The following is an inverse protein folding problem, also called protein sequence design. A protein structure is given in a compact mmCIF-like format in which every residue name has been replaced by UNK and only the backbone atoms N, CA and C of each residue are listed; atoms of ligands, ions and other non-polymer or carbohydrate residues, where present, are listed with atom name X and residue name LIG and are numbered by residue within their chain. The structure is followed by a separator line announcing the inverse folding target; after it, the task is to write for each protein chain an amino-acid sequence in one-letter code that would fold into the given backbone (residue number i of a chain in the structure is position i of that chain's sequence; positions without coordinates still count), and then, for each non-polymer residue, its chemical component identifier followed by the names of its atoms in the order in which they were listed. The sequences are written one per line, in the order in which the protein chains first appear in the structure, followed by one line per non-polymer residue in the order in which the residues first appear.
data_IF_357366909761
#
_entry.id   IF_357366909761
#
_cell.length_a   1.000
_cell.length_b   1.000
_cell.length_c   1.000
_cell.angle_alpha   90.00
_cell.angle_beta   90.00
_cell.angle_gamma   90.00
#
_symmetry.space_group_name_H-M   'P 1'
#
loop_
_entity.id
_entity.type
_entity.pdbx_description
1 polymer ?
#
# COMPACT_ATOMS: atom_id res chain seq x y z
N UNK A 1 22.98 -13.60 -23.77
CA UNK A 1 23.57 -12.68 -22.83
C UNK A 1 23.14 -13.06 -21.01
N UNK A 2 24.08 -13.44 -20.44
CA UNK A 2 24.50 -13.73 -19.26
C UNK A 2 23.53 -13.21 -18.18
N UNK A 3 23.06 -12.74 -17.51
CA UNK A 3 21.96 -11.57 -16.68
C UNK A 3 23.06 -11.11 -15.51
N UNK A 4 23.42 -9.60 -16.03
CA UNK A 4 24.77 -9.41 -15.19
C UNK A 4 24.28 -9.57 -13.60
N UNK A 5 25.02 -10.07 -12.72
CA UNK A 5 24.67 -9.86 -11.49
C UNK A 5 24.43 -8.56 -10.57
N UNK A 6 22.81 -7.91 -10.25
CA UNK A 6 22.64 -6.97 -9.63
C UNK A 6 23.65 -6.56 -8.66
N UNK A 7 24.41 -5.92 -8.48
CA UNK A 7 25.08 -5.33 -7.01
C UNK A 7 23.48 -5.18 -6.06
N UNK A 8 23.31 -6.13 -5.45
CA UNK A 8 22.30 -5.43 -4.35
C UNK A 8 22.79 -4.83 -2.88
N UNK A 9 22.33 -3.73 -2.54
CA UNK A 9 22.94 -2.84 -1.29
C UNK A 9 22.61 -4.01 -0.35
N UNK A 10 23.31 -3.62 0.81
CA UNK A 10 22.75 -3.87 1.93
C UNK A 10 21.41 -3.47 2.88
N UNK A 11 20.79 -4.50 3.32
CA UNK A 11 19.30 -3.98 3.97
C UNK A 11 19.35 -2.76 4.96
N UNK A 12 18.29 -2.12 5.28
CA UNK A 12 18.34 -1.39 6.09
C UNK A 12 17.62 -2.33 7.57
N UNK A 13 18.28 -1.48 8.67
CA UNK A 13 18.68 -2.49 9.76
C UNK A 13 18.37 -1.84 11.06
N UNK A 14 17.69 -1.84 12.08
CA UNK A 14 17.91 -0.83 13.38
C UNK A 14 18.70 -0.58 14.33
N UNK A 15 19.64 -1.51 13.72
CA UNK A 15 21.60 -1.42 14.20
C UNK A 15 22.07 -0.24 14.24
N UNK A 16 21.62 0.51 12.69
CA UNK A 16 22.23 1.94 12.34
C UNK A 16 21.43 2.82 13.19
N UNK A 17 22.49 3.92 13.93
CA UNK A 17 22.32 4.67 14.75
C UNK A 17 21.40 5.94 13.97
N UNK A 18 20.48 6.36 14.43
CA UNK A 18 20.13 7.66 14.37
C UNK A 18 18.87 7.42 12.86
N UNK A 19 18.73 6.47 12.64
CA UNK A 19 17.90 5.54 11.60
C UNK A 19 16.21 6.12 11.96
N UNK A 20 15.71 5.57 10.87
CA UNK A 20 13.66 5.48 11.35
C UNK A 20 13.72 4.34 11.39
N UNK A 21 14.54 3.14 11.02
CA UNK A 21 14.34 2.16 11.24
C UNK A 21 14.62 1.43 12.91
N UNK A 22 15.61 2.07 13.39
CA UNK A 22 16.28 1.99 14.79
C UNK A 22 14.80 2.66 15.93
N UNK A 23 14.12 3.90 15.32
CA UNK A 23 12.97 4.57 15.91
C UNK A 23 11.76 3.70 16.24
N UNK A 24 11.50 3.19 15.00
CA UNK A 24 10.13 2.47 14.68
C UNK A 24 10.77 0.84 15.46
N UNK A 25 11.46 0.13 15.89
CA UNK A 25 11.89 -1.14 16.83
C UNK A 25 11.42 -0.17 18.08
N UNK A 26 12.58 0.75 18.50
CA UNK A 26 12.42 1.22 19.81
C UNK A 26 11.46 2.06 20.46
N UNK A 27 10.69 2.62 19.53
CA UNK A 27 9.89 3.35 19.96
C UNK A 27 8.11 3.35 19.11
N UNK A 28 7.78 3.34 18.03
CA UNK A 28 6.56 2.97 17.03
C UNK A 28 6.30 1.52 17.45
N UNK A 29 6.94 0.77 17.94
CA UNK A 29 6.57 -0.54 18.29
C UNK A 29 5.45 -1.14 19.37
N UNK A 30 6.39 0.27 20.77
CA UNK A 30 5.39 0.36 22.06
C UNK A 30 4.14 1.17 21.63
N UNK A 31 4.31 2.57 20.47
CA UNK A 31 3.14 2.67 20.60
C UNK A 31 2.00 2.55 20.02
N UNK A 32 2.49 1.12 18.91
CA UNK A 32 1.53 0.94 18.03
C UNK A 32 1.22 -0.65 19.03
N UNK A 33 1.60 -1.22 20.13
CA UNK A 33 0.95 -1.96 21.26
C UNK A 33 0.19 -1.60 22.59
N UNK A 34 0.59 -0.43 22.63
CA UNK A 34 -0.05 0.44 23.66
C UNK A 34 -1.39 0.91 22.98
N UNK A 35 -1.56 1.50 22.00
CA UNK A 35 -3.20 1.77 20.91
C UNK A 35 -3.56 0.48 20.51
N UNK A 36 -2.99 -0.33 20.29
CA UNK A 36 -3.45 -1.99 20.28
C UNK A 36 -4.50 -2.52 21.39
N UNK A 37 -3.56 -2.23 22.44
CA UNK A 37 -4.17 -2.60 24.03
C UNK A 37 -5.44 -1.24 24.23
N UNK A 38 -5.00 -0.25 24.02
CA UNK A 38 -5.97 0.26 24.72
C UNK A 38 -7.49 0.53 24.01
N UNK A 39 -7.18 0.47 22.45
CA UNK A 39 -8.50 0.26 21.53
C UNK A 39 -9.20 -0.68 21.40
N UNK A 40 -8.96 -1.87 21.91
CA UNK A 40 -9.59 -3.19 21.99
C UNK A 40 -9.91 -3.60 23.68
N UNK A 41 -11.40 -3.95 23.44
CA UNK A 41 -11.77 -5.19 24.60
C UNK A 41 -10.91 -6.21 24.47
N UNK A 42 -10.00 -6.51 24.60
CA UNK A 42 -9.75 -7.73 25.27
C UNK A 42 -9.40 -8.47 26.02
N UNK A 43 -9.82 -9.85 26.47
CA UNK A 43 -9.92 -10.84 27.27
C UNK A 43 -8.56 -10.71 28.02
N UNK A 44 -8.33 -10.40 29.15
CA UNK A 44 -7.15 -10.26 30.35
C UNK A 44 -6.26 -11.63 29.66
N UNK A 45 -6.13 -13.00 28.83
CA UNK A 45 -4.79 -13.49 28.92
C UNK A 45 -4.71 -13.30 27.23
N UNK A 46 -5.01 -12.25 26.61
CA UNK A 46 -4.88 -11.77 25.29
C UNK A 46 -4.06 -10.76 25.63
N UNK A 47 -4.42 -9.61 26.44
CA UNK A 47 -3.63 -8.34 26.70
C UNK A 47 -2.70 -8.41 27.47
N UNK A 48 -2.37 -9.83 28.10
CA UNK A 48 -1.58 -9.83 29.21
C UNK A 48 0.08 -10.65 27.89
N UNK A 49 -0.47 -11.38 26.98
CA UNK A 49 0.47 -11.85 25.65
C UNK A 49 1.14 -10.36 25.39
N UNK A 50 0.06 -9.38 24.45
CA UNK A 50 0.85 -8.19 24.05
C UNK A 50 1.42 -7.26 24.56
N UNK A 51 0.71 -7.34 26.08
CA UNK A 51 1.95 -6.54 27.36
C UNK A 51 3.21 -7.52 27.24
N UNK A 52 3.17 -8.80 27.41
CA UNK A 52 4.42 -9.66 27.46
C UNK A 52 5.56 -9.40 26.09
N UNK A 53 4.41 -9.55 25.09
CA UNK A 53 5.26 -9.11 23.43
C UNK A 53 6.27 -7.37 23.50
N UNK A 54 5.42 -6.43 24.03
CA UNK A 54 5.91 -5.43 24.41
C UNK A 54 7.28 -5.37 25.01
N UNK A 55 7.53 -6.44 26.54
CA UNK A 55 8.82 -5.99 27.00
C UNK A 55 9.57 -6.91 26.09
N UNK A 56 9.66 -7.94 25.36
CA UNK A 56 10.33 -8.57 24.56
C UNK A 56 11.25 -7.40 23.85
N UNK A 57 11.05 -6.50 23.59
CA UNK A 57 11.48 -5.38 22.63
C UNK A 57 12.07 -4.29 22.96
N UNK A 58 13.42 -3.92 22.81
CA UNK A 58 14.21 -4.50 21.48
C UNK A 58 15.27 -5.74 21.93
N UNK A 59 15.35 -6.01 22.93
CA UNK A 59 16.35 -6.47 24.00
C UNK A 59 16.18 -8.07 24.13
N UNK A 60 15.53 -8.37 23.93
CA UNK A 60 15.11 -10.31 23.89
C UNK A 60 15.15 -11.28 22.51
N UNK A 61 15.91 -12.31 22.27
CA UNK A 61 15.89 -12.81 21.13
C UNK A 61 14.85 -12.84 20.47
N UNK A 62 14.54 -13.26 19.03
CA UNK A 62 14.21 -13.28 18.21
C UNK A 62 13.81 -15.14 18.16
N UNK A 63 12.57 -15.14 18.22
CA UNK A 63 12.36 -16.83 18.33
C UNK A 63 11.29 -17.52 17.54
N UNK A 64 10.35 -18.76 17.41
CA UNK A 64 9.76 -19.40 16.79
C UNK A 64 8.38 -19.16 17.01
N UNK A 65 7.54 -18.74 16.06
CA UNK A 65 6.23 -18.84 16.49
C UNK A 65 5.56 -19.70 17.37
N UNK A 66 4.58 -19.69 18.19
CA UNK A 66 3.91 -21.16 19.24
C UNK A 66 2.58 -21.21 18.20
N UNK A 67 1.75 -20.65 17.66
CA UNK A 67 0.85 -21.11 16.82
C UNK A 67 0.68 -21.61 15.80
N UNK A 68 1.49 -23.12 16.02
CA UNK A 68 1.83 -23.89 14.96
C UNK A 68 0.60 -24.68 14.03
N UNK A 69 -0.87 -24.14 14.25
CA UNK A 69 -1.82 -24.54 13.16
C UNK A 69 -2.43 -22.97 12.61
N UNK A 70 -1.33 -22.25 12.47
CA UNK A 70 -1.66 -20.96 11.56
C UNK A 70 -1.18 -21.71 9.87
N UNK A 71 -1.62 -20.78 9.08
CA UNK A 71 -1.63 -21.11 7.98
C UNK A 71 -0.15 -20.97 7.01
N UNK A 72 0.42 -20.03 7.64
CA UNK A 72 1.74 -19.39 7.25
C UNK A 72 2.99 -19.76 8.17
N UNK A 73 2.30 -20.75 9.06
CA UNK A 73 3.84 -21.44 10.19
C UNK A 73 4.68 -21.48 9.69
N UNK A 74 4.62 -22.84 8.35
CA UNK A 74 6.22 -23.46 7.51
C UNK A 74 6.98 -22.34 6.69
N UNK A 75 6.05 -21.28 6.71
CA UNK A 75 7.05 -20.25 6.03
C UNK A 75 8.00 -19.27 6.79
N UNK A 76 6.95 -18.92 8.29
CA UNK A 76 7.68 -18.35 9.05
C UNK A 76 8.64 -19.02 10.04
N UNK A 77 8.49 -19.95 10.21
CA UNK A 77 9.77 -20.87 10.40
C UNK A 77 10.95 -20.84 9.51
N UNK A 78 11.19 -20.50 8.27
CA UNK A 78 12.28 -20.17 7.52
C UNK A 78 12.69 -18.93 7.19
N UNK A 79 11.73 -17.93 7.62
CA UNK A 79 11.68 -16.48 7.30
C UNK A 79 12.88 -16.09 9.10
N UNK A 80 12.05 -16.88 10.06
CA UNK A 80 12.97 -16.50 11.40
C UNK A 80 14.28 -17.45 11.44
N UNK A 81 14.12 -18.46 10.97
CA UNK A 81 15.72 -19.37 11.35
C UNK A 81 16.96 -18.45 11.01
N UNK A 82 17.45 -18.02 10.21
CA UNK A 82 18.52 -16.88 9.76
C UNK A 82 18.78 -15.86 10.85
N UNK A 83 17.78 -15.54 11.60
CA UNK A 83 17.80 -14.39 12.72
C UNK A 83 17.54 -14.91 14.15
N UNK A 84 17.51 -16.33 14.24
CA UNK A 84 16.69 -16.76 15.64
C UNK A 84 17.80 -16.87 16.54
N UNK A 85 17.40 -15.87 17.85
CA UNK A 85 18.26 -15.97 18.69
C UNK A 85 19.06 -14.50 18.69
N UNK A 86 18.85 -13.88 17.79
CA UNK A 86 19.33 -12.56 17.52
C UNK A 86 18.48 -11.10 18.36
N UNK A 87 18.95 -10.13 18.62
CA UNK A 87 18.05 -8.75 18.82
C UNK A 87 17.35 -8.86 17.88
N UNK A 88 16.28 -7.51 18.27
CA UNK A 88 15.67 -6.89 17.57
C UNK A 88 15.93 -6.00 16.00
N UNK A 89 17.04 -5.74 16.82
CA UNK A 89 17.78 -4.42 16.15
C UNK A 89 18.61 -4.90 14.55
N UNK A 90 19.33 -6.45 15.12
CA UNK A 90 20.52 -6.62 14.23
C UNK A 90 19.64 -7.14 12.61
N UNK A 91 18.29 -7.84 12.80
CA UNK A 91 18.06 -8.51 11.73
C UNK A 91 17.54 -7.25 10.64
N UNK A 92 17.47 -6.79 9.02
CA UNK A 92 16.72 -6.52 8.43
C UNK A 92 15.33 -5.67 8.96
N UNK A 93 15.34 -4.43 8.61
CA UNK A 93 14.21 -3.67 9.49
C UNK A 93 12.62 -4.67 9.18
N UNK A 94 12.83 -4.49 7.35
CA UNK A 94 11.39 -5.44 6.75
C UNK A 94 10.97 -6.41 6.95
N UNK A 95 12.39 -7.62 7.61
CA UNK A 95 11.76 -8.59 8.26
C UNK A 95 11.06 -8.17 9.89
N UNK A 96 11.97 -7.32 10.50
CA UNK A 96 11.61 -6.97 12.07
C UNK A 96 9.90 -6.67 11.77
N UNK A 97 9.76 -5.54 10.82
CA UNK A 97 8.79 -4.71 11.38
C UNK A 97 7.22 -6.63 10.64
N UNK A 98 7.33 -7.06 9.76
CA UNK A 98 6.15 -8.10 9.44
C UNK A 98 6.70 -9.19 10.56
N UNK A 99 7.69 -9.23 11.15
CA UNK A 99 7.91 -10.31 12.58
C UNK A 99 7.01 -9.65 13.37
N UNK A 100 6.94 -8.18 14.24
CA UNK A 100 6.93 -7.62 14.88
C UNK A 100 5.18 -7.65 14.48
N UNK A 101 4.23 -7.39 13.44
CA UNK A 101 2.85 -7.87 13.03
C UNK A 101 2.10 -8.49 13.05
N UNK A 102 3.46 -10.24 13.13
CA UNK A 102 2.74 -11.61 12.81
C UNK A 102 2.87 -12.02 14.67
N UNK A 103 4.08 -11.77 15.24
CA UNK A 103 3.84 -11.50 17.11
C UNK A 103 2.45 -10.96 17.45
N UNK A 104 1.67 -10.31 16.59
CA UNK A 104 0.75 -9.66 17.47
C UNK A 104 -0.41 -10.21 17.04
N UNK A 105 -0.66 -10.92 15.99
CA UNK A 105 -1.72 -11.50 15.82
C UNK A 105 -1.84 -12.85 16.28
N UNK A 106 -0.30 -13.53 16.77
CA UNK A 106 0.34 -15.14 17.39
C UNK A 106 -0.54 -14.62 19.10
N UNK A 107 0.11 -13.24 19.44
CA UNK A 107 -0.54 -12.78 20.32
C UNK A 107 -1.58 -12.94 21.00
N UNK A 108 -2.96 -12.45 19.93
CA UNK A 108 -4.65 -12.55 19.82
C UNK A 108 -5.21 -13.63 19.64
N UNK A 109 -4.22 -14.75 19.18
CA UNK A 109 -4.42 -15.94 18.46
C UNK A 109 -5.62 -16.08 17.24
N UNK A 110 -5.20 -14.79 16.21
CA UNK A 110 -5.78 -14.73 15.29
C UNK A 110 -6.10 -15.76 14.54
N UNK A 111 -5.66 -17.01 14.23
CA UNK A 111 -5.69 -18.31 13.55
C UNK A 111 -6.48 -19.27 14.15
N UNK A 112 -6.23 -18.74 15.63
CA UNK A 112 -7.09 -19.83 16.27
C UNK A 112 -8.67 -19.15 16.41
N UNK A 113 -9.39 -18.51 15.91
CA UNK A 113 -10.79 -17.91 16.06
C UNK A 113 -10.09 -15.63 16.76
N UNK A 114 -9.46 -15.82 16.86
CA UNK A 114 -8.66 -14.22 17.88
C UNK A 114 -9.19 -13.01 17.16
N UNK A 115 -9.86 -12.08 17.93
CA UNK A 115 -9.89 -10.99 16.76
C UNK A 115 -9.17 -10.36 16.06
N UNK A 116 -9.52 -9.39 15.28
CA UNK A 116 -8.49 -8.77 15.09
C UNK A 116 -8.06 -7.39 15.11
N UNK A 117 -6.65 -7.37 15.54
CA UNK A 117 -6.09 -6.80 16.39
C UNK A 117 -6.40 -5.03 15.62
N UNK A 118 -6.63 -4.98 14.69
CA UNK A 118 -6.86 -3.57 14.36
C UNK A 118 -8.27 -2.83 13.69
N UNK A 119 -8.70 -3.96 13.70
CA UNK A 119 -10.18 -4.00 13.20
C UNK A 119 -10.75 -2.33 13.29
N UNK A 120 -10.61 -2.02 14.90
CA UNK A 120 -11.67 -0.94 15.02
C UNK A 120 -10.85 0.50 14.62
N UNK A 121 -9.08 0.61 14.27
CA UNK A 121 -8.90 1.89 13.55
C UNK A 121 -9.24 1.83 12.09
N UNK A 122 -9.60 0.73 11.50
CA UNK A 122 -9.96 0.53 9.99
C UNK A 122 -11.69 1.20 9.92
N UNK A 123 -12.25 0.81 11.27
CA UNK A 123 -13.80 1.16 10.96
C UNK A 123 -13.50 2.47 11.22
N UNK A 124 -13.17 3.28 12.19
CA UNK A 124 -12.66 4.65 12.99
C UNK A 124 -12.00 5.32 11.40
N UNK A 125 -10.97 4.97 10.77
CA UNK A 125 -10.53 5.51 9.76
C UNK A 125 -11.70 5.78 8.60
N UNK A 126 -12.63 4.63 8.32
CA UNK A 126 -13.19 4.70 7.22
C UNK A 126 -14.33 5.78 7.94
N UNK A 127 -15.06 6.06 9.29
CA UNK A 127 -15.88 6.84 9.25
C UNK A 127 -15.13 7.88 9.10
N UNK A 128 -14.51 8.22 10.34
CA UNK A 128 -13.71 9.90 10.45
C UNK A 128 -13.68 9.98 8.38
N UNK A 129 -13.52 9.10 7.41
CA UNK A 129 -12.91 9.52 5.64
C UNK A 129 -14.47 10.21 5.25
N UNK A 130 -16.01 10.47 5.76
CA UNK A 130 -17.19 10.80 5.67
C UNK A 130 -17.11 11.49 4.87
N UNK A 131 -16.60 12.50 5.57
CA UNK A 131 -16.61 13.93 4.90
C UNK A 131 -15.58 14.17 3.20
N UNK A 132 -15.13 13.48 3.03
CA UNK A 132 -13.68 13.07 1.68
C UNK A 132 -14.52 12.52 0.81
N UNK A 133 -15.48 11.22 1.03
CA UNK A 133 -16.17 10.09 0.76
C UNK A 133 -17.22 10.98 -0.36
N UNK A 134 -17.71 11.61 0.02
CA UNK A 134 -18.79 12.39 -0.56
C UNK A 134 -18.61 13.75 -1.73
N UNK A 135 -17.78 14.14 -1.73
CA UNK A 135 -17.16 14.91 -2.89
C UNK A 135 -16.33 14.15 -3.87
N UNK A 136 -15.82 12.84 -3.18
CA UNK A 136 -14.81 11.87 -4.61
C UNK A 136 -16.10 11.42 -5.12
N UNK A 137 -17.24 11.28 -4.31
CA UNK A 137 -18.09 10.12 -5.22
C UNK A 137 -18.97 11.00 -6.10
N UNK A 138 -19.07 12.67 -5.99
CA UNK A 138 -19.83 13.71 -6.84
C UNK A 138 -18.71 13.75 -8.08
N UNK A 139 -17.75 13.93 -8.00
CA UNK A 139 -16.81 13.94 -8.86
C UNK A 139 -16.47 12.74 -10.08
N UNK A 140 -16.44 11.25 -9.58
CA UNK A 140 -16.44 10.04 -10.12
C UNK A 140 -18.11 10.01 -11.02
N UNK A 141 -19.26 10.39 -10.06
CA UNK A 141 -20.38 10.47 -10.55
C UNK A 141 -20.56 11.59 -12.05
N UNK A 142 -20.23 12.72 -11.88
CA UNK A 142 -19.87 13.78 -13.21
C UNK A 142 -19.04 13.19 -14.30
N UNK A 143 -17.94 12.28 -13.93
CA UNK A 143 -16.72 11.71 -15.02
C UNK A 143 -17.95 10.48 -15.35
N UNK A 144 -18.37 9.72 -14.67
CA UNK A 144 -19.32 9.02 -15.57
C UNK A 144 -20.80 8.99 -16.21
N UNK A 145 -20.83 10.55 -16.12
CA UNK A 145 -22.23 11.10 -17.21
C UNK A 145 -21.75 11.48 -18.73
N UNK A 146 -20.39 12.01 -19.04
CA UNK A 146 -20.17 11.98 -19.95
C UNK A 146 -19.73 11.27 -21.04
N UNK A 147 -19.83 10.85 -22.25
CA UNK A 147 -19.95 10.07 -23.01
C UNK A 147 -18.67 9.13 -23.07
N UNK A 148 -16.94 10.29 -23.11
CA UNK A 148 -16.03 9.13 -23.32
C UNK A 148 -15.45 10.11 -21.83
N UNK A 149 -14.72 9.69 -21.51
CA UNK A 149 -13.82 9.97 -19.87
C UNK A 149 -12.52 10.26 -20.95
N UNK A 150 -12.35 11.23 -20.06
CA UNK A 150 -10.95 12.08 -20.46
C UNK A 150 -9.87 11.26 -20.08
N UNK A 151 -8.90 11.33 -20.83
CA UNK A 151 -7.44 11.61 -19.99
C UNK A 151 -6.84 12.44 -18.75
N UNK A 152 -7.37 13.50 -18.61
CA UNK A 152 -6.74 14.31 -17.76
C UNK A 152 -8.10 13.94 -16.32
N UNK A 153 -9.60 13.67 -16.24
CA UNK A 153 -9.87 12.83 -15.59
C UNK A 153 -9.48 11.41 -14.87
N UNK A 154 -8.99 11.04 -15.92
CA UNK A 154 -7.94 9.49 -15.06
C UNK A 154 -6.76 10.13 -14.86
N UNK A 155 -6.22 10.93 -14.74
CA UNK A 155 -4.79 11.77 -14.76
C UNK A 155 -5.27 12.05 -12.70
N UNK A 156 -6.25 12.58 -12.74
CA UNK A 156 -6.63 13.46 -11.59
C UNK A 156 -6.77 12.20 -10.66
N UNK A 157 -7.58 11.13 -11.08
CA UNK A 157 -7.87 10.11 -10.36
C UNK A 157 -6.20 9.66 -10.17
N UNK A 158 -5.27 9.36 -10.64
CA UNK A 158 -4.46 9.10 -10.25
C UNK A 158 -3.69 9.64 -9.15
N UNK A 159 -3.68 11.25 -9.26
CA UNK A 159 -3.04 12.00 -8.22
C UNK A 159 -3.97 11.73 -6.69
N UNK A 160 -5.26 11.17 -6.86
CA UNK A 160 -6.63 11.36 -5.69
C UNK A 160 -5.94 9.78 -5.39
N UNK A 161 -5.90 9.04 -6.26
CA UNK A 161 -4.94 7.81 -5.75
C UNK A 161 -3.82 7.98 -4.90
N UNK A 162 -3.04 8.43 -5.29
CA UNK A 162 -1.48 8.87 -4.13
C UNK A 162 -1.87 9.58 -2.76
N UNK A 163 -2.78 10.79 -3.05
CA UNK A 163 -2.99 11.58 -1.97
C UNK A 163 -3.66 10.60 -1.28
N UNK A 164 -4.53 9.97 -1.25
CA UNK A 164 -5.66 9.40 -0.61
C UNK A 164 -5.16 8.99 0.85
N UNK A 165 -4.26 8.63 0.93
CA UNK A 165 -3.61 8.23 2.85
C UNK A 165 -3.24 9.21 3.47
N UNK A 166 -2.91 10.77 2.41
CA UNK A 166 -2.86 11.66 3.33
C UNK A 166 -4.48 12.86 3.97
N UNK A 167 -4.95 11.87 4.04
CA UNK A 167 -6.29 12.23 4.03
C UNK A 167 -6.39 13.70 5.41
N UNK A 168 -5.48 14.55 5.23
CA UNK A 168 -5.61 15.80 5.56
C UNK A 168 -6.28 16.77 4.94
N UNK A 169 -6.87 17.44 5.51
CA UNK A 169 -8.53 18.19 4.91
C UNK A 169 -8.19 19.16 3.87
N UNK A 170 -7.05 19.34 3.69
CA UNK A 170 -6.61 20.49 2.58
C UNK A 170 -7.06 19.98 1.39
N UNK A 171 -7.23 18.92 0.62
CA UNK A 171 -7.46 18.15 -0.55
C UNK A 171 -8.92 18.44 -0.98
N UNK A 172 -9.28 17.96 0.41
CA UNK A 172 -11.04 17.86 0.96
C UNK A 172 -11.39 18.82 1.92
N UNK A 173 -11.69 20.21 1.54
CA UNK A 173 -12.44 21.11 2.75
C UNK A 173 -13.63 20.24 3.40
N UNK A 174 -13.49 20.27 4.66
CA UNK A 174 -14.42 19.53 5.77
C UNK A 174 -16.13 20.47 5.38
N UNK A 175 -16.02 21.67 5.00
CA UNK A 175 -17.40 22.64 4.59
C UNK A 175 -17.87 22.86 3.46
N UNK A 176 -16.95 22.41 2.26
CA UNK A 176 -17.67 22.60 0.86
C UNK A 176 -18.48 21.66 0.29
N UNK A 177 -19.37 22.25 0.51
CA UNK A 177 -20.30 20.91 -0.79
C UNK A 177 -19.26 20.82 -2.20
N UNK A 178 -18.66 21.40 -2.54
CA UNK A 178 -17.77 21.99 -3.50
C UNK A 178 -16.97 20.40 -4.04
N UNK A 179 -16.49 20.04 -5.21
CA UNK A 179 -15.84 19.40 -5.90
C UNK A 179 -14.39 19.99 -5.59
N UNK A 180 -13.42 18.85 -5.33
CA UNK A 180 -12.12 19.33 -4.95
C UNK A 180 -11.74 20.36 -6.11
N UNK A 181 -11.40 21.47 -5.73
CA UNK A 181 -10.69 22.15 -6.73
C UNK A 181 -9.14 21.98 -6.93
N UNK A 182 -9.03 22.14 -7.99
CA UNK A 182 -7.72 22.24 -9.09
C UNK A 182 -6.77 22.71 -8.65
N UNK A 183 -7.24 23.52 -7.70
CA UNK A 183 -6.30 24.48 -6.76
C UNK A 183 -5.47 23.54 -6.07
N UNK A 184 -6.31 22.60 -5.24
CA UNK A 184 -5.85 21.99 -4.05
C UNK A 184 -4.43 20.83 -4.44
N UNK A 185 -5.22 20.38 -5.78
CA UNK A 185 -4.39 18.80 -6.08
C UNK A 185 -3.39 19.69 -6.79
N UNK A 186 -3.20 20.56 -7.57
CA UNK A 186 -1.89 21.74 -8.19
C UNK A 186 -1.04 21.92 -6.66
N UNK A 187 -1.37 22.11 -5.12
CA UNK A 187 -0.99 22.70 -4.41
C UNK A 187 -0.08 21.02 -3.61
N UNK A 188 -1.19 20.25 -3.65
CA UNK A 188 -0.42 18.90 -3.11
C UNK A 188 0.55 18.32 -4.35
N UNK A 189 0.72 18.24 -5.58
CA UNK A 189 1.49 17.99 -6.50
C UNK A 189 2.65 18.81 -6.69
N UNK A 190 2.73 20.32 -5.89
CA UNK A 190 4.61 20.89 -5.56
C UNK A 190 5.16 20.02 -4.42
N UNK A 191 4.46 18.81 -3.73
CA UNK A 191 5.54 17.91 -2.76
C UNK A 191 5.40 16.70 -4.19
N UNK A 192 5.24 16.73 -5.19
CA UNK A 192 5.73 15.19 -5.84
C UNK A 192 7.43 15.62 -6.58
N UNK A 193 8.35 14.71 -5.98
CA UNK A 193 9.42 14.23 -6.54
C UNK A 193 10.06 13.94 -7.21
N UNK A 194 8.68 13.00 -8.31
CA UNK A 194 9.03 12.30 -9.69
C UNK A 194 7.19 12.70 -10.30
N UNK A 195 6.87 12.47 -11.04
CA UNK A 195 5.63 12.36 -12.08
C UNK A 195 5.85 12.00 -13.00
N UNK A 196 5.75 10.44 -12.99
CA UNK A 196 5.53 10.22 -14.02
C UNK A 196 4.13 9.10 -14.64
N UNK A 197 3.07 10.19 -14.46
CA UNK A 197 1.54 9.77 -14.42
C UNK A 197 1.11 9.87 -16.00
N UNK A 198 2.17 10.38 -16.87
CA UNK A 198 1.71 10.59 -18.08
C UNK A 198 1.83 9.62 -19.13
N UNK A 199 3.03 8.79 -18.21
CA UNK A 199 3.37 7.41 -18.96
C UNK A 199 2.55 6.07 -18.42
N UNK A 200 1.66 6.36 -16.86
CA UNK A 200 1.42 5.38 -16.77
C UNK A 200 -0.54 6.00 -17.46
N UNK A 201 -0.46 7.40 -18.03
CA UNK A 201 -1.47 7.05 -19.04
C UNK A 201 -1.73 6.81 -20.08
N UNK A 202 -0.64 6.68 -20.70
CA UNK A 202 -0.71 5.90 -21.54
C UNK A 202 -0.50 4.70 -22.20
N UNK A 203 -0.67 3.89 -21.00
CA UNK A 203 -0.75 2.32 -20.90
C UNK A 203 -2.19 2.12 -20.66
N UNK A 204 -2.76 2.82 -20.11
CA UNK A 204 -4.27 2.65 -19.24
C UNK A 204 -5.42 3.30 -20.15
N UNK A 205 -4.73 3.74 -21.11
CA UNK A 205 -5.43 4.07 -22.46
C UNK A 205 -5.83 3.02 -22.67
N UNK A 206 -7.53 2.81 -23.64
CA UNK A 206 -7.72 1.62 -24.14
C UNK A 206 -6.98 2.25 -25.79
N UNK A 207 -6.38 0.63 -26.41
CA UNK A 207 -5.73 0.56 -27.60
C UNK A 207 -6.29 -0.09 -28.67
N UNK A 208 -8.19 -0.07 -27.95
CA UNK A 208 -9.06 -0.77 -29.38
C UNK A 208 -8.93 -2.62 -28.66
N UNK A 209 -9.66 -3.26 -29.09
CA UNK A 209 -9.66 -4.88 -29.05
C UNK A 209 -10.61 -5.00 -27.60
N UNK A 210 -9.81 -5.92 -26.98
CA UNK A 210 -10.09 -6.92 -26.01
C UNK A 210 -9.46 -5.78 -25.09
N UNK A 211 -10.27 -5.78 -24.20
CA UNK A 211 -9.72 -4.96 -23.00
C UNK A 211 -8.94 -5.68 -21.85
N UNK A 212 -8.12 -4.87 -21.37
CA UNK A 212 -7.04 -4.94 -20.82
C UNK A 212 -7.11 -5.35 -19.14
N UNK A 213 -6.68 -6.23 -18.48
CA UNK A 213 -6.80 -6.27 -16.75
C UNK A 213 -5.83 -5.02 -16.25
N UNK A 214 -6.25 -4.61 -15.11
CA UNK A 214 -5.46 -4.04 -14.59
C UNK A 214 -5.43 -4.71 -13.14
N UNK A 215 -4.27 -4.88 -12.58
CA UNK A 215 -3.77 -4.97 -10.98
C UNK A 215 -3.50 -3.67 -9.85
N UNK A 216 -4.38 -3.78 -8.86
CA UNK A 216 -3.85 -2.90 -7.63
C UNK A 216 -3.34 -3.80 -6.60
N UNK A 217 -2.09 -3.25 -6.18
CA UNK A 217 -1.78 -3.91 -5.17
C UNK A 217 -1.83 -2.69 -3.95
N UNK A 218 -2.85 -3.60 -2.74
CA UNK A 218 -3.61 -2.65 -2.15
C UNK A 218 -2.49 -2.36 -0.87
N UNK A 219 -2.54 -0.71 -0.34
CA UNK A 219 -2.14 -0.70 1.09
C UNK A 219 -3.17 -0.53 1.72
N UNK A 220 -3.72 0.56 1.99
CA UNK A 220 -4.30 1.02 3.51
C UNK A 220 -5.98 1.10 3.78
N UNK A 221 -6.91 0.46 4.33
CA UNK A 221 -7.93 0.61 4.41
C UNK A 221 -8.59 2.47 4.81
N UNK A 222 -9.80 2.49 5.09
CA UNK A 222 -10.36 3.79 4.92
C UNK A 222 -10.42 4.54 3.76
N UNK A 223 -10.05 5.45 3.79
CA UNK A 223 -9.78 6.47 2.33
C UNK A 223 -9.08 6.17 1.26
N UNK A 224 -7.81 5.93 1.55
CA UNK A 224 -7.08 5.24 0.67
C UNK A 224 -7.71 3.83 0.06
N UNK A 225 -8.83 3.20 0.55
CA UNK A 225 -9.31 2.26 -0.03
C UNK A 225 -10.82 2.18 -1.18
N UNK A 226 -11.21 3.69 -0.20
CA UNK A 226 -12.43 4.23 -0.80
C UNK A 226 -11.69 4.64 -2.46
N UNK A 227 -10.71 5.50 -2.22
CA UNK A 227 -10.04 6.30 -3.77
C UNK A 227 -9.96 4.93 -4.65
N UNK A 228 -9.13 4.01 -4.11
CA UNK A 228 -8.76 2.58 -5.24
C UNK A 228 -9.89 2.33 -5.59
N UNK A 229 -11.11 1.88 -4.69
CA UNK A 229 -12.08 1.35 -5.25
C UNK A 229 -13.05 2.49 -6.48
N UNK A 230 -13.00 3.75 -5.85
CA UNK A 230 -13.58 5.05 -6.87
C UNK A 230 -12.79 5.20 -7.87
N UNK A 231 -11.37 4.28 -8.60
CA UNK A 231 -10.81 4.40 -9.73
C UNK A 231 -11.02 2.75 -10.48
N UNK A 232 -11.08 2.01 -9.22
CA UNK A 232 -11.42 0.92 -10.17
C UNK A 232 -12.92 0.81 -10.93
N UNK A 233 -14.21 1.24 -10.17
CA UNK A 233 -15.40 1.77 -10.68
C UNK A 233 -15.05 2.62 -12.10
N UNK A 234 -14.72 3.66 -12.20
CA UNK A 234 -14.10 4.63 -12.74
C UNK A 234 -13.82 3.73 -14.35
N UNK A 235 -12.73 3.31 -13.73
CA UNK A 235 -12.16 2.59 -15.40
C UNK A 235 -12.78 1.31 -16.06
N UNK A 236 -14.01 0.55 -14.78
CA UNK A 236 -14.30 -0.36 -14.99
C UNK A 236 -15.90 -0.18 -15.77
N UNK A 237 -16.71 1.21 -15.46
CA UNK A 237 -17.74 1.59 -16.03
C UNK A 237 -17.68 2.21 -16.89
N UNK A 238 -16.19 3.23 -17.82
CA UNK A 238 -16.05 3.31 -18.90
C UNK A 238 -15.55 2.81 -19.89
N UNK A 239 -15.49 1.29 -19.50
CA UNK A 239 -14.42 0.25 -20.47
C UNK A 239 -13.13 1.06 -20.56
N UNK A 240 -12.36 1.42 -19.78
CA UNK A 240 -11.00 1.84 -19.94
C UNK A 240 -10.13 0.19 -19.17
N UNK A 241 -10.52 -0.50 -19.02
CA UNK A 241 -10.05 -2.06 -18.58
C UNK A 241 -11.45 -3.43 -18.37
N UNK A 242 -11.38 -3.99 -18.81
CA UNK A 242 -12.03 -4.86 -18.71
C UNK A 242 -12.26 -5.78 -17.02
N UNK A 243 -11.07 -5.51 -16.42
CA UNK A 243 -11.15 -6.35 -15.63
C UNK A 243 -10.14 -5.99 -14.48
N UNK A 244 -10.46 -5.36 -13.22
CA UNK A 244 -9.56 -4.51 -12.29
C UNK A 244 -9.79 -5.98 -10.89
N UNK A 245 -8.56 -6.35 -10.21
CA UNK A 245 -7.36 -7.15 -9.64
C UNK A 245 -7.08 -6.41 -8.72
N UNK A 246 -7.72 -6.34 -7.22
CA UNK A 246 -7.41 -5.90 -5.82
C UNK A 246 -6.12 -7.17 -5.40
N UNK A 247 -4.72 -6.84 -5.37
CA UNK A 247 -4.20 -7.51 -4.92
C UNK A 247 -4.39 -7.34 -3.01
N UNK A 248 -4.33 -8.13 -1.82
CA UNK A 248 -4.83 -7.26 -0.64
C UNK A 248 -3.76 -8.55 0.24
N UNK A 249 -3.52 -8.14 1.84
CA UNK A 249 -2.91 -9.07 2.92
C UNK A 249 -3.38 -10.17 2.57
N UNK A 250 -2.81 -11.16 3.55
CA UNK A 250 -3.83 -12.39 3.56
C UNK A 250 -4.38 -12.76 5.09
N UNK A 251 -3.75 -11.60 5.87
CA UNK A 251 -4.12 -11.44 7.15
C UNK A 251 -3.55 -10.17 7.46
N UNK A 252 -4.49 -9.39 9.14
CA UNK A 252 -4.24 -8.61 9.12
C UNK A 252 -2.73 -8.03 9.54
N UNK A 253 -2.54 -6.55 9.10
CA UNK A 253 -0.95 -6.28 9.28
C UNK A 253 -0.49 -4.74 9.48
N UNK A 254 0.58 -4.20 9.54
CA UNK A 254 1.02 -2.67 9.59
C UNK A 254 -0.28 -1.98 9.78
N UNK A 255 -1.23 -2.27 10.74
CA UNK A 255 -2.59 -1.69 11.68
C UNK A 255 -3.41 -1.26 10.77
N UNK A 256 -3.27 -0.58 9.24
CA UNK A 256 -4.35 -0.08 8.39
C UNK A 256 -4.46 -1.05 6.96
N UNK A 257 -3.42 -1.94 6.88
CA UNK A 257 -3.22 -2.59 5.64
C UNK A 257 -4.81 -3.60 5.36
N UNK A 258 -5.37 -3.46 4.15
CA UNK A 258 -6.26 -4.07 3.62
C UNK A 258 -6.56 -5.49 3.72
N UNK A 259 -7.58 -6.13 3.83
CA UNK A 259 -7.58 -7.44 3.80
C UNK A 259 -8.51 -7.36 3.15
N UNK A 260 -9.47 -8.72 2.32
CA UNK A 260 -10.32 -8.70 1.42
C UNK A 260 -11.67 -8.48 2.49
N UNK A 261 -11.87 -8.47 3.71
CA UNK A 261 -12.87 -8.19 4.82
C UNK A 261 -13.15 -6.73 5.01
N UNK A 262 -11.70 -5.90 4.83
CA UNK A 262 -12.05 -4.72 4.76
C UNK A 262 -12.58 -3.91 3.49
N UNK A 263 -12.08 -4.50 2.37
CA UNK A 263 -12.95 -4.37 0.98
C UNK A 263 -14.11 -4.68 1.00
N UNK A 264 -14.62 -5.56 1.07
CA UNK A 264 -16.27 -5.82 1.51
C UNK A 264 -16.98 -5.31 2.48
N UNK A 265 -16.78 -4.63 3.36
CA UNK A 265 -16.90 -3.63 4.25
C UNK A 265 -17.22 -2.45 3.76
N UNK A 266 -16.09 -2.34 2.89
CA UNK A 266 -16.08 -0.79 2.45
C UNK A 266 -17.30 -0.50 0.96
N UNK A 267 -17.29 -1.81 0.57
CA UNK A 267 -18.35 -1.74 -0.75
C UNK A 267 -19.55 -1.41 0.05
N UNK A 268 -19.82 -2.52 1.18
CA UNK A 268 -20.97 -2.54 2.10
C UNK A 268 -21.48 -0.83 2.48
N UNK A 269 -20.62 -0.46 3.28
CA UNK A 269 -21.36 0.82 3.86
C UNK A 269 -21.26 1.74 2.25
N UNK A 270 -20.36 1.78 1.51
CA UNK A 270 -21.01 2.61 0.31
C UNK A 270 -22.22 2.52 -0.02
N UNK A 271 -22.74 1.01 -0.05
CA UNK A 271 -23.54 0.73 -0.98
C UNK A 271 -25.19 1.28 -0.11
N UNK A 272 -24.79 1.03 1.43
CA UNK A 272 -25.62 1.62 2.36
C UNK A 272 -25.99 3.25 2.59
N UNK A 273 -25.23 3.92 2.23
CA UNK A 273 -24.94 5.48 2.32
C UNK A 273 -26.47 6.04 1.94
N UNK A 274 -26.80 7.15 3.61
CA UNK A 274 -28.25 7.39 2.55
C UNK A 274 -27.87 8.66 1.86
N UNK A 275 -26.89 9.15 1.15
CA UNK A 275 -26.30 9.98 -0.11
C UNK A 275 -26.42 8.52 -1.42
N UNK A 276 -27.13 9.67 -2.12
CA UNK A 276 -27.72 8.81 -3.53
C UNK A 276 -26.13 8.41 -4.32
N UNK A 277 -25.24 9.94 -4.48
CA UNK A 277 -23.95 9.54 -5.07
C UNK A 277 -23.37 8.18 -4.64
N UNK A 278 -22.71 8.95 -3.35
CA UNK A 278 -22.12 7.51 -2.75
C UNK A 278 -22.61 6.26 -2.69
N UNK A 279 -24.10 6.04 -2.42
CA UNK A 279 -24.31 4.98 -2.42
C UNK A 279 -24.70 4.51 -4.30
N UNK A 280 -24.62 5.13 -4.68
CA UNK A 280 -24.43 4.92 -6.26
C UNK A 280 -22.86 4.14 -6.84
N UNK A 281 -22.11 4.67 -5.81
CA UNK A 281 -20.86 3.82 -6.14
C UNK A 281 -20.93 2.53 -5.48
N UNK A 282 -20.86 2.73 -4.84
CA UNK A 282 -21.37 1.35 -3.75
C UNK A 282 -22.16 -0.10 -4.75
N UNK A 283 -23.25 0.92 -5.26
CA UNK A 283 -23.80 -0.08 -6.25
C UNK A 283 -23.08 -0.81 -7.10
N UNK A 284 -22.47 0.09 -7.73
CA UNK A 284 -21.96 -0.10 -9.07
C UNK A 284 -20.37 -1.39 -8.75
N UNK A 285 -19.80 -0.68 -7.42
CA UNK A 285 -19.12 -1.66 -6.73
C UNK A 285 -19.45 -2.95 -6.55
N UNK A 286 -20.49 -3.49 -6.23
CA UNK A 286 -21.13 -4.27 -6.02
C UNK A 286 -21.29 -5.15 -7.24
N UNK A 287 -22.03 -4.37 -8.99
CA UNK A 287 -21.84 -5.04 -9.88
C UNK A 287 -20.81 -5.74 -10.51
N UNK A 288 -19.88 -4.78 -10.32
CA UNK A 288 -18.65 -5.41 -11.13
C UNK A 288 -18.40 -6.85 -10.05
N UNK A 289 -17.94 -6.48 -8.91
CA UNK A 289 -17.69 -7.85 -7.99
C UNK A 289 -18.67 -8.80 -8.77
N UNK A 290 -20.27 -8.60 -8.85
CA UNK A 290 -20.82 -9.85 -8.82
C UNK A 290 -20.75 -10.35 -11.03
N UNK A 291 -20.59 -9.37 -11.74
CA UNK A 291 -19.99 -9.64 -12.40
C UNK A 291 -18.49 -10.36 -13.17
N UNK A 292 -17.70 -10.57 -11.54
CA UNK A 292 -16.34 -10.89 -11.84
C UNK A 292 -15.28 -10.25 -12.36
N UNK A 293 -15.83 -8.63 -12.36
CA UNK A 293 -14.81 -7.21 -13.50
C UNK A 293 -13.78 -6.64 -12.28
N UNK A 294 -14.52 -6.99 -11.03
CA UNK A 294 -13.38 -6.65 -9.65
C UNK A 294 -12.96 -7.59 -8.95
N UNK A 295 -11.96 -8.23 -8.43
CA UNK A 295 -11.66 -9.59 -8.21
C UNK A 295 -10.68 -9.03 -6.91
N UNK A 296 -11.24 -9.40 -6.02
CA UNK A 296 -10.11 -9.45 -4.43
C UNK A 296 -9.23 -10.90 -4.71
N UNK A 297 -7.64 -10.94 -4.54
CA UNK A 297 -6.47 -11.75 -4.33
C UNK A 297 -5.91 -11.69 -3.14
N UNK A 298 -6.63 -12.00 -2.09
CA UNK A 298 -5.65 -12.31 -1.02
C UNK A 298 -4.28 -13.26 -1.42
N UNK A 299 -3.35 -13.13 -0.67
CA UNK A 299 -2.08 -13.68 -1.05
C UNK A 299 -1.10 -13.03 0.65
N UNK A 300 -0.53 -14.83 1.33
CA UNK A 300 0.16 -14.65 2.21
C UNK A 300 2.01 -13.74 1.64
N UNK A 301 2.40 -14.05 0.79
CA UNK A 301 3.35 -13.43 -0.15
C UNK A 301 3.12 -11.84 0.66
N UNK A 302 2.10 -11.42 0.47
CA UNK A 302 2.07 -9.74 1.02
C UNK A 302 2.25 -9.62 2.02
N UNK A 303 2.17 -10.36 3.09
CA UNK A 303 2.75 -10.35 4.47
C UNK A 303 3.80 -10.72 5.39
N UNK A 304 4.50 -11.22 3.97
CA UNK A 304 5.78 -12.14 4.28
C UNK A 304 6.76 -11.12 4.02
N UNK A 305 8.06 -11.37 4.78
CA UNK A 305 9.39 -10.54 4.89
C UNK A 305 10.09 -10.30 3.58
N UNK A 306 9.53 -11.00 2.52
CA UNK A 306 10.45 -11.21 1.08
C UNK A 306 9.97 -9.97 0.95
N UNK A 307 11.30 -9.68 -0.47
CA UNK A 307 11.04 -9.09 -1.53
C UNK A 307 10.48 -9.25 -2.90
N UNK A 308 10.29 -7.81 -3.27
CA UNK A 308 9.24 -8.75 -4.40
C UNK A 308 9.96 -9.89 -5.79
N UNK A 309 11.78 -9.35 -5.66
CA UNK A 309 12.45 -10.43 -6.51
C UNK A 309 12.15 -11.47 -6.01
N UNK A 310 11.53 -11.77 -4.80
CA UNK A 310 11.29 -13.25 -4.64
C UNK A 310 10.03 -13.83 -4.41
N UNK A 311 9.26 -13.26 -5.66
CA UNK A 311 7.77 -13.30 -5.79
C UNK A 311 7.43 -14.86 -6.21
N UNK A 312 6.48 -15.49 -5.53
CA UNK A 312 6.25 -16.97 -5.72
C UNK A 312 5.89 -16.72 -7.66
N UNK A 313 6.31 -17.93 -8.26
CA UNK A 313 5.90 -18.23 -9.39
C UNK A 313 4.52 -17.78 -9.67
N UNK A 314 3.62 -19.08 -8.95
CA UNK A 314 2.53 -18.63 -9.15
C UNK A 314 1.54 -17.42 -9.33
N UNK A 315 1.74 -15.91 -8.42
CA UNK A 315 1.78 -14.75 -8.06
C UNK A 315 2.12 -14.02 -9.34
N UNK A 316 3.86 -14.38 -9.92
CA UNK A 316 4.56 -13.43 -11.04
C UNK A 316 3.52 -14.39 -12.26
N UNK A 317 3.47 -15.27 -12.24
CA UNK A 317 2.18 -15.61 -13.42
C UNK A 317 1.54 -15.07 -13.80
N UNK A 318 0.56 -14.61 -12.49
CA UNK A 318 -1.06 -14.19 -12.31
C UNK A 318 -0.89 -12.09 -13.08
N UNK A 319 0.53 -12.46 -12.38
CA UNK A 319 0.56 -10.21 -12.78
C UNK A 319 0.79 -10.12 -14.14
N UNK A 320 1.51 -11.40 -14.57
CA UNK A 320 2.09 -11.18 -16.18
C UNK A 320 0.68 -11.17 -17.02
N UNK A 321 -0.24 -11.75 -16.17
CA UNK A 321 -1.25 -11.24 -17.39
C UNK A 321 -2.06 -10.00 -17.53
N UNK A 322 -1.44 -9.03 -16.43
CA UNK A 322 -2.25 -7.72 -16.58
C UNK A 322 -1.45 -7.14 -17.32
N UNK A 323 -2.05 -5.84 -17.82
CA UNK A 323 -1.85 -4.73 -19.01
C UNK A 323 -0.62 -3.87 -17.83
N UNK A 324 -0.88 -3.69 -16.70
CA UNK A 324 -0.62 -3.15 -15.54
C UNK A 324 -0.41 -3.40 -14.28
N UNK A 325 0.39 -3.51 -12.94
CA UNK A 325 0.81 -2.79 -11.67
C UNK A 325 0.38 -2.05 -11.30
N UNK A 326 -0.49 -1.36 -10.64
CA UNK A 326 -0.51 0.22 -9.75
C UNK A 326 -0.15 -0.93 -8.45
N UNK A 327 0.84 -0.51 -7.58
CA UNK A 327 1.35 -0.59 -6.63
C UNK A 327 1.34 0.64 -5.97
N UNK A 328 0.76 0.43 -4.50
CA UNK A 328 0.16 1.58 -3.75
C UNK A 328 1.10 1.56 -2.25
N UNK A 329 1.33 2.79 -2.15
CA UNK A 329 1.81 3.18 -0.43
C UNK A 329 3.69 2.79 -0.48
N UNK A 330 3.40 3.38 0.91
CA UNK A 330 5.65 2.77 1.78
C UNK A 330 5.93 1.45 1.56
N UNK A 331 4.88 0.74 2.05
CA UNK A 331 5.24 -0.91 2.53
C UNK A 331 5.43 -1.71 1.36
N UNK A 332 4.13 -1.77 0.22
CA UNK A 332 4.59 -2.14 -1.08
C UNK A 332 6.24 -1.70 -1.68
N UNK A 333 6.12 0.14 -1.47
CA UNK A 333 7.59 0.36 -2.41
C UNK A 333 8.65 -0.32 -1.78
N UNK A 334 9.05 -0.38 -0.70
CA UNK A 334 9.73 -0.92 0.35
C UNK A 334 10.14 -2.15 0.15
N UNK A 335 9.07 -3.30 -0.53
CA UNK A 335 9.10 -4.36 -0.80
C UNK A 335 9.79 -4.35 -2.52
N UNK A 336 9.72 -3.18 -3.30
CA UNK A 336 9.71 -3.38 -4.35
C UNK A 336 11.54 -3.14 -4.35
N UNK A 337 11.65 -2.47 -3.47
CA UNK A 337 13.02 -2.09 -3.41
C UNK A 337 13.78 -3.27 -2.21
N UNK A 338 13.25 -3.88 -1.51
CA UNK A 338 13.79 -4.65 -1.04
C UNK A 338 14.34 -4.39 0.13
N UNK A 339 13.92 -3.28 0.24
CA UNK A 339 14.02 -2.34 2.09
C UNK A 339 15.59 -2.46 2.12
N UNK A 340 16.30 -1.68 1.19
CA UNK A 340 17.96 -1.74 0.76
C UNK A 340 18.19 0.06 0.90
N UNK A 341 19.77 -0.08 0.94
CA UNK A 341 20.65 1.31 0.74
C UNK A 341 20.78 1.79 -0.50
N UNK A 342 19.96 1.65 -1.30
CA UNK A 342 20.11 2.34 -2.75
C UNK A 342 20.34 4.00 -2.76
N UNK A 343 21.08 4.08 -4.04
CA UNK A 343 21.30 5.46 -4.00
C UNK A 343 20.45 5.73 -4.41
N UNK A 344 20.09 7.37 -4.08
CA UNK A 344 18.64 7.89 -4.31
C UNK A 344 18.70 8.25 -6.23
N UNK A 345 20.16 8.30 -6.72
CA UNK A 345 20.11 8.85 -8.22
C UNK A 345 20.19 7.07 -8.53
N UNK A 346 20.19 5.69 -8.33
CA UNK A 346 19.82 4.57 -8.91
C UNK A 346 18.68 4.66 -10.06
N UNK A 347 18.23 4.52 -10.90
CA UNK A 347 17.49 4.71 -11.70
C UNK A 347 16.08 3.63 -11.39
N UNK A 348 14.62 3.77 -11.49
CA UNK A 348 13.33 3.19 -10.47
C UNK A 348 13.71 1.63 -11.50
N UNK A 349 13.73 2.00 -12.79
CA UNK A 349 13.51 0.91 -13.84
C UNK A 349 14.55 -0.11 -13.61
N UNK A 350 15.88 -0.11 -13.30
CA UNK A 350 16.62 -0.55 -12.89
C UNK A 350 16.74 -1.50 -11.76
N UNK A 351 16.10 -1.05 -10.55
CA UNK A 351 15.63 -1.65 -9.26
C UNK A 351 14.53 -2.28 -10.13
N UNK A 352 13.99 -2.38 -10.14
CA UNK A 352 12.27 -2.85 -10.18
C UNK A 352 12.17 -4.02 -12.12
N UNK A 353 13.02 -4.18 -12.22
CA UNK A 353 13.65 -4.44 -14.12
C UNK A 353 13.16 -6.30 -13.95
N UNK A 354 13.10 -6.89 -12.65
CA UNK A 354 12.59 -8.20 -12.97
C UNK A 354 11.24 -8.48 -12.77
N UNK A 355 10.27 -7.63 -12.38
CA UNK A 355 8.75 -7.44 -13.03
C UNK A 355 8.31 -8.07 -14.38
N UNK A 356 7.28 -8.54 -14.47
CA UNK A 356 6.77 -9.44 -15.94
C UNK A 356 5.98 -8.27 -16.63
N UNK A 357 5.79 -7.33 -15.64
CA UNK A 357 4.18 -6.17 -16.14
C UNK A 357 4.79 -4.65 -16.01
N UNK A 358 4.12 -3.62 -16.78
CA UNK A 358 3.96 -2.52 -16.79
C UNK A 358 3.69 -2.05 -15.22
N UNK A 359 4.98 -1.65 -14.48
CA UNK A 359 4.89 -0.75 -12.98
C UNK A 359 4.49 0.51 -13.12
N UNK A 360 3.29 1.33 -12.26
CA UNK A 360 3.23 2.40 -11.46
C UNK A 360 3.34 1.90 -9.90
N UNK A 361 3.99 2.43 -9.70
CA UNK A 361 4.33 3.11 -8.05
C UNK A 361 4.05 3.91 -7.75
N UNK A 362 2.82 4.42 -6.74
CA UNK A 362 2.38 5.53 -5.87
C UNK A 362 2.30 5.53 -5.10
N UNK A 363 3.37 6.32 -4.26
CA UNK A 363 3.66 6.51 -3.10
C UNK A 363 4.05 7.99 -2.43
N UNK A 364 3.43 8.13 -1.06
CA UNK A 364 4.16 9.25 -0.33
C UNK A 364 5.20 8.42 1.02
N UNK A 365 6.18 9.08 0.85
CA UNK A 365 6.93 9.28 1.44
C UNK A 365 7.23 8.34 3.21
N UNK A 366 7.19 7.39 3.32
CA UNK A 366 7.31 7.58 5.13
C UNK A 366 8.68 6.06 5.63
N UNK A 367 9.28 6.11 5.05
CA UNK A 367 10.53 5.53 5.09
C UNK A 367 12.29 5.73 4.01
N UNK A 368 12.90 5.61 5.01
CA UNK A 368 14.31 6.26 4.26
C UNK A 368 14.97 4.90 2.70
N UNK A 369 13.59 5.27 1.97
CA UNK A 369 13.87 4.27 0.71
C UNK A 369 13.58 5.31 -0.15
N UNK A 370 14.52 5.17 -1.21
CA UNK A 370 14.10 6.20 -2.27
C UNK A 370 15.25 6.38 -3.60
N UNK A 371 14.77 5.65 -4.55
CA UNK A 371 15.54 5.88 -5.88
C UNK A 371 14.57 6.56 -7.30
N UNK A 372 15.30 7.11 -7.69
CA UNK A 372 15.11 8.17 -9.32
C UNK A 372 14.96 9.65 -8.78
N UNK A 373 15.70 9.99 -8.00
CA UNK A 373 15.93 10.87 -7.89
C UNK A 373 17.37 11.79 -7.86
N UNK A 374 17.48 13.08 -8.42
CA UNK A 374 18.69 13.97 -8.58
C UNK A 374 19.13 14.21 -7.94
N UNK A 375 20.33 14.65 -7.17
CA UNK A 375 21.02 15.08 -6.29
C UNK A 375 20.99 16.71 -5.96
N UNK A 376 20.02 17.10 -7.14
CA UNK A 376 18.87 18.62 -7.03
C UNK A 376 18.14 18.34 -6.21
N UNK A 377 17.12 17.53 -6.47
CA UNK A 377 16.36 17.40 -6.02
C UNK A 377 16.22 16.69 -4.43
N UNK A 378 17.60 16.16 -4.19
CA UNK A 378 17.51 15.30 -2.70
C UNK A 378 18.35 16.35 -2.22
N UNK A 379 18.91 17.43 -2.48
CA UNK A 379 19.69 18.74 -1.70
C UNK A 379 18.52 19.52 -1.72
N UNK A 380 17.65 20.19 -2.38
CA UNK A 380 16.63 21.43 -2.37
C UNK A 380 15.57 20.77 -1.42
N UNK A 381 15.27 19.41 -0.84
CA UNK A 381 14.28 19.35 0.06
C UNK A 381 14.91 18.75 1.38
N UNK A 382 16.17 18.19 1.31
CA UNK A 382 16.63 18.12 2.50
C UNK A 382 16.72 19.69 3.21
N UNK A 383 17.12 20.54 2.53
CA UNK A 383 16.85 22.01 2.65
C UNK A 383 15.92 22.69 3.56
N UNK A 384 14.14 22.40 3.09
CA UNK A 384 13.32 22.57 3.20
C UNK A 384 12.31 22.40 3.90
N UNK A 385 12.86 20.67 4.29
CA UNK A 385 12.31 19.48 5.06
C UNK A 385 13.19 18.38 5.68
N UNK A 386 14.15 18.18 6.58
CA UNK A 386 14.30 17.43 7.56
C UNK A 386 14.29 16.27 7.36
N UNK A 387 12.63 15.72 7.71
CA UNK A 387 11.57 14.74 7.98
C UNK A 387 11.48 13.93 6.63
N UNK A 388 11.96 14.71 5.36
CA UNK A 388 11.08 14.45 3.99
C UNK A 388 10.87 13.29 3.46
N UNK A 389 11.78 12.16 4.21
CA UNK A 389 11.51 10.90 3.94
C UNK A 389 10.35 10.41 4.90
N UNK A 390 10.46 10.44 5.54
CA UNK A 390 9.55 9.59 6.71
C UNK A 390 8.09 10.24 7.72
N UNK A 391 7.68 11.93 6.86
CA UNK A 391 6.60 12.13 7.22
C UNK A 391 5.65 12.23 6.75
N UNK A 392 5.75 11.53 5.43
CA UNK A 392 4.73 11.41 4.46
C UNK A 392 4.10 12.40 3.18
N UNK A 393 4.54 13.97 3.62
CA UNK A 393 4.34 14.70 3.14
C UNK A 393 4.61 14.85 1.67
N UNK A 394 5.57 13.74 1.36
CA UNK A 394 6.42 13.80 -0.11
C UNK A 394 6.07 12.78 -1.17
N UNK A 395 5.87 12.94 -2.28
CA UNK A 395 5.05 11.79 -2.94
C UNK A 395 6.11 11.69 -4.11
N UNK A 396 6.15 10.88 -4.86
CA UNK A 396 6.67 9.74 -6.14
C UNK A 396 5.25 9.33 -6.79
N UNK A 397 5.40 9.90 -8.17
CA UNK A 397 4.58 8.83 -9.30
C UNK A 397 5.51 8.03 -9.74
N UNK A 398 5.98 6.61 -9.92
CA UNK A 398 7.26 6.12 -10.77
C UNK A 398 6.72 5.41 -11.88
N UNK A 399 7.33 4.71 -13.06
CA UNK A 399 6.75 4.02 -13.99
C UNK A 399 8.06 3.36 -14.22
N UNK A 400 7.71 1.94 -14.56
CA UNK A 400 8.56 1.70 -15.59
C UNK A 400 8.14 -0.08 -16.21
N UNK A 401 8.72 0.06 -17.51
CA UNK A 401 8.20 -0.96 -18.40
C UNK A 401 8.19 -2.98 -18.16
N UNK A 402 7.76 -3.47 -18.13
CA UNK A 402 8.51 -4.95 -18.07
C UNK A 402 9.74 -5.34 -18.89
N UNK A 403 10.57 -5.87 -18.48
CA UNK A 403 11.69 -6.11 -19.06
C UNK A 403 11.84 -6.62 -20.14
N UNK A 404 12.40 -5.83 -21.34
CA UNK A 404 12.56 -6.17 -22.65
C UNK A 404 11.82 -5.53 -23.16
N UNK A 405 11.12 -4.40 -23.10
CA UNK A 405 10.69 -3.36 -23.95
C UNK A 405 11.46 -2.26 -23.71
N UNK A 406 12.40 -1.82 -25.02
CA UNK A 406 13.08 -1.17 -25.14
C UNK A 406 11.82 -0.07 -25.33
N UNK A 407 12.10 1.77 -24.65
CA UNK A 407 11.49 2.90 -24.39
C UNK A 407 11.24 3.04 -26.28
N UNK A 408 9.80 2.98 -26.44
CA UNK A 408 9.25 3.90 -27.36
C UNK A 408 9.47 5.11 -27.33
N UNK A 409 10.77 5.55 -27.82
CA UNK A 409 11.29 7.10 -27.74
C UNK A 409 10.11 8.00 -28.43
#
# INVERSE_FOLDING_TARGET
MSPRKRSIPEPLSGSEQGTWARHTIRVRFHDILHRTRSENDFPIALDRRLEALGSEIPESPICQLRDHHAPDDEDWQKFIAPYEGSDWLEPPWFFVEHYFYRRILEAVDYFGGGPDPFQWQKERGLQASQNMILPLAKQVDEWLKVESLSREAVGDMIYYNLWGNQADLSLWPADSEETPDHTNLEQANQHLLVDESDHVLSFLEPKGGTLAVVDFLIDNAGFELVSDLAFADLLLSKDWTGKVRFHVKGHPTFVSDAIVKDVEHTISVLSASTSDLVRGLGKRLQEHVEKARLIFLPDFFWNSPLAFWDLPACVADSLSQAEMLISKGDANYRRLMGDRHWSFQTPFRYVVDYLPVNLAALRTLKAEVGVGLSEDQVRRVERGDPDWMVDGRWGVIQFAPPRGEKNAS
#
